data_IF_825755291257
#
_entry.id   IF_825755291257
#
_cell.length_a   1.000
_cell.length_b   1.000
_cell.length_c   1.000
_cell.angle_alpha   90.00
_cell.angle_beta   90.00
_cell.angle_gamma   90.00
#
_symmetry.space_group_name_H-M   'P 1'
#
loop_
_entity.id
_entity.type
_entity.pdbx_description
1 polymer ?
#
# COMPACT_ATOMS: atom_id res chain seq x y z
N UNK A 1 -15.20 -6.88 -4.66
CA UNK A 1 -14.38 -6.50 -3.85
C UNK A 1 -14.06 -4.58 -4.09
N UNK A 2 -14.61 -3.75 -5.02
CA UNK A 2 -14.33 -2.44 -5.69
C UNK A 2 -15.30 -1.79 -4.45
N UNK A 3 -16.56 -2.64 -4.25
CA UNK A 3 -17.52 -1.66 -3.42
C UNK A 3 -17.61 -1.94 -1.78
N UNK A 4 -16.98 -3.33 -1.52
CA UNK A 4 -16.66 -3.03 -0.32
C UNK A 4 -15.60 -2.37 0.25
N UNK A 5 -14.56 -2.19 -0.23
CA UNK A 5 -13.24 -1.68 -0.03
C UNK A 5 -13.79 -0.49 -0.40
N UNK A 6 -14.53 -0.18 -1.14
CA UNK A 6 -15.09 1.69 -1.59
C UNK A 6 -15.89 1.88 0.50
N UNK A 7 -16.86 1.47 0.49
CA UNK A 7 -17.46 1.40 1.72
C UNK A 7 -17.17 1.19 2.64
N UNK A 8 -15.79 0.61 3.12
CA UNK A 8 -15.17 0.49 4.55
C UNK A 8 -14.27 1.62 4.36
N UNK A 9 -13.67 2.12 3.05
CA UNK A 9 -12.53 3.55 3.04
C UNK A 9 -13.56 4.85 3.47
N UNK A 10 -14.39 4.79 3.09
CA UNK A 10 -15.36 5.93 2.59
C UNK A 10 -16.04 6.31 3.77
N UNK A 11 -16.70 5.21 4.33
CA UNK A 11 -17.96 5.36 5.40
C UNK A 11 -17.57 6.24 6.87
N UNK A 12 -16.59 6.01 6.76
CA UNK A 12 -15.76 6.72 8.42
C UNK A 12 -15.57 8.18 8.32
N UNK A 13 -15.42 8.46 6.74
CA UNK A 13 -14.59 10.04 6.20
C UNK A 13 -16.32 10.67 6.44
N UNK A 14 -17.52 9.91 5.23
CA UNK A 14 -18.46 10.38 5.16
C UNK A 14 -19.43 10.33 6.78
N UNK A 15 -18.92 9.88 8.03
CA UNK A 15 -19.48 10.12 9.16
C UNK A 15 -18.81 11.06 10.07
N UNK A 16 -17.75 10.98 9.16
CA UNK A 16 -16.87 12.77 9.88
C UNK A 16 -17.56 13.60 8.80
N UNK A 17 -17.22 13.91 7.71
CA UNK A 17 -17.78 14.96 7.07
C UNK A 17 -19.28 15.74 7.49
N UNK A 18 -19.96 14.57 7.46
CA UNK A 18 -21.56 15.32 7.82
C UNK A 18 -22.08 14.85 8.73
N UNK A 19 -21.66 13.69 9.47
CA UNK A 19 -22.44 13.63 10.54
C UNK A 19 -21.73 14.36 12.11
N UNK A 20 -20.66 14.03 11.94
CA UNK A 20 -19.83 14.42 13.07
C UNK A 20 -20.11 16.05 13.04
N UNK A 21 -20.23 16.08 14.38
CA UNK A 21 -20.25 17.87 14.93
C UNK A 21 -21.46 18.47 14.42
N UNK A 22 -22.14 17.88 13.23
CA UNK A 22 -23.64 18.43 13.07
C UNK A 22 -25.13 18.26 14.08
N UNK A 23 -24.70 16.79 14.87
CA UNK A 23 -26.03 16.15 15.07
C UNK A 23 -25.72 16.64 17.36
N UNK A 24 -23.98 17.29 17.32
CA UNK A 24 -24.48 17.51 19.18
C UNK A 24 -25.15 18.80 19.05
N UNK A 25 -26.01 18.95 20.15
CA UNK A 25 -26.56 19.77 20.82
C UNK A 25 -25.59 20.72 21.95
N UNK A 26 -26.49 21.98 21.73
CA UNK A 26 -25.74 23.42 22.37
C UNK A 26 -25.01 22.76 23.74
N UNK A 27 -24.48 23.72 24.38
CA UNK A 27 -24.07 23.71 25.95
C UNK A 27 -25.11 23.81 26.66
N UNK A 28 -25.44 22.36 27.55
CA UNK A 28 -26.70 22.82 28.61
C UNK A 28 -27.92 21.37 27.98
N UNK A 29 -28.21 21.30 26.35
CA UNK A 29 -28.64 20.35 26.21
C UNK A 29 -28.14 19.35 24.75
N UNK A 30 -27.27 18.45 25.09
CA UNK A 30 -26.55 17.90 24.39
C UNK A 30 -27.18 16.33 23.91
N UNK A 31 -26.82 16.11 22.41
CA UNK A 31 -28.10 15.04 22.21
C UNK A 31 -27.40 14.04 22.37
N UNK A 32 -27.63 12.90 23.40
CA UNK A 32 -27.05 11.39 23.89
C UNK A 32 -27.78 10.34 23.06
N UNK A 33 -27.20 9.75 22.33
CA UNK A 33 -27.93 8.49 21.28
C UNK A 33 -27.39 7.14 22.41
N UNK A 34 -28.65 6.31 22.57
CA UNK A 34 -27.73 5.29 23.84
C UNK A 34 -27.66 5.72 24.93
N UNK A 35 -27.45 6.94 25.70
CA UNK A 35 -26.98 7.63 27.12
C UNK A 35 -25.83 7.87 26.77
N UNK A 36 -24.94 7.64 25.67
CA UNK A 36 -23.69 8.33 25.44
C UNK A 36 -23.26 9.57 24.65
N UNK A 37 -22.17 10.10 25.26
CA UNK A 37 -21.84 11.71 24.45
C UNK A 37 -21.50 10.80 23.23
N UNK A 38 -21.68 12.00 22.34
CA UNK A 38 -21.33 11.51 21.10
C UNK A 38 -19.80 12.19 20.74
N UNK A 39 -19.01 12.13 20.09
CA UNK A 39 -17.42 12.42 19.81
C UNK A 39 -17.98 14.03 19.24
N UNK A 40 -17.06 14.96 19.68
CA UNK A 40 -16.87 16.60 19.73
C UNK A 40 -15.86 16.95 18.86
N UNK A 41 -15.83 17.52 17.47
CA UNK A 41 -14.92 18.00 16.92
C UNK A 41 -14.16 19.05 17.45
N UNK A 42 -12.25 18.84 17.87
CA UNK A 42 -11.22 19.27 17.96
C UNK A 42 -11.58 21.45 17.61
N UNK A 43 -12.04 22.21 18.44
CA UNK A 43 -11.46 23.19 18.57
C UNK A 43 -11.35 24.23 17.02
N UNK A 44 -10.41 23.28 16.40
CA UNK A 44 -9.91 23.75 15.03
C UNK A 44 -10.83 23.06 13.89
N UNK A 45 -11.62 22.40 14.35
CA UNK A 45 -12.98 22.02 13.53
C UNK A 45 -13.16 20.61 13.05
N UNK A 46 -13.91 20.07 12.35
CA UNK A 46 -14.03 18.91 12.23
C UNK A 46 -13.22 18.29 10.65
N UNK A 47 -12.89 19.51 9.84
CA UNK A 47 -12.52 19.81 8.46
C UNK A 47 -10.28 19.29 8.92
N UNK A 48 -10.21 19.95 9.92
CA UNK A 48 -8.77 19.26 10.16
C UNK A 48 -8.46 17.67 10.50
N UNK A 49 -9.85 17.22 11.33
CA UNK A 49 -9.02 15.87 11.69
C UNK A 49 -9.62 15.24 10.15
N UNK A 50 -11.25 15.21 9.37
CA UNK A 50 -10.53 14.44 8.16
C UNK A 50 -9.47 14.64 7.06
N UNK A 51 -8.69 16.00 7.47
CA UNK A 51 -7.38 16.35 6.38
C UNK A 51 -6.25 15.51 6.76
N UNK A 52 -6.27 15.31 8.11
CA UNK A 52 -5.28 14.38 8.53
C UNK A 52 -5.26 12.78 8.39
N UNK A 53 -6.63 12.63 8.49
CA UNK A 53 -6.84 11.20 8.69
C UNK A 53 -6.47 10.34 6.70
N UNK A 54 -6.96 11.45 5.80
CA UNK A 54 -6.49 11.68 4.35
C UNK A 54 -5.37 11.48 4.47
N UNK A 55 -4.68 12.78 4.77
CA UNK A 55 -2.66 12.93 4.68
C UNK A 55 -2.37 11.53 5.01
N UNK A 56 -2.87 11.12 6.25
CA UNK A 56 -2.12 9.58 6.68
C UNK A 56 -2.14 8.35 5.70
N UNK A 57 -3.89 8.38 4.98
CA UNK A 57 -4.07 7.54 4.33
C UNK A 57 -3.10 7.30 2.99
N UNK A 58 -3.05 8.41 2.50
CA UNK A 58 -2.26 8.80 1.04
C UNK A 58 -0.96 8.36 1.52
N UNK A 59 -0.11 9.39 2.58
CA UNK A 59 1.11 9.33 2.92
C UNK A 59 1.82 7.61 3.01
N UNK A 60 0.92 6.99 4.32
CA UNK A 60 0.99 5.75 4.36
C UNK A 60 1.15 4.56 3.29
N UNK A 61 0.11 4.89 2.18
CA UNK A 61 0.15 3.57 1.39
C UNK A 61 1.10 4.09 0.92
N UNK A 62 1.40 5.25 -0.13
CA UNK A 62 2.38 5.57 -1.17
C UNK A 62 3.73 5.16 -0.48
N UNK A 63 3.88 5.45 0.63
CA UNK A 63 5.64 5.01 1.31
C UNK A 63 5.52 3.38 1.94
N UNK A 64 4.38 3.23 1.79
CA UNK A 64 4.71 1.25 2.51
C UNK A 64 4.59 0.47 0.96
N UNK A 65 4.02 0.92 -0.37
CA UNK A 65 3.97 0.30 -1.42
C UNK A 65 5.06 0.51 -1.70
N UNK A 66 5.70 1.40 -2.32
CA UNK A 66 7.38 1.85 -2.43
C UNK A 66 8.09 1.26 -1.62
N UNK A 67 8.33 0.90 -0.34
CA UNK A 67 9.27 0.40 0.50
C UNK A 67 9.12 -0.92 0.09
N UNK A 68 7.96 -1.66 -0.20
CA UNK A 68 8.09 -2.75 -0.61
C UNK A 68 8.45 -3.05 -1.47
N UNK A 69 7.72 -2.74 -2.99
CA UNK A 69 8.16 -2.63 -4.14
C UNK A 69 10.09 -2.63 -4.08
N UNK A 70 10.58 -1.69 -3.56
CA UNK A 70 11.75 -1.62 -3.37
C UNK A 70 13.06 -2.65 -2.72
N UNK A 71 12.36 -2.90 -1.39
CA UNK A 71 12.62 -3.74 -0.74
C UNK A 71 12.44 -5.02 -1.19
N UNK A 72 11.27 -5.82 -1.60
CA UNK A 72 11.21 -6.88 -2.36
C UNK A 72 13.02 -7.86 -3.11
N UNK A 73 13.34 -6.32 -4.15
CA UNK A 73 14.35 -7.12 -5.20
C UNK A 73 15.44 -6.74 -4.77
N UNK A 74 15.61 -6.20 -3.58
CA UNK A 74 16.85 -5.73 -3.03
C UNK A 74 17.49 -6.68 -1.84
N UNK A 75 15.57 -7.70 -1.11
CA UNK A 75 16.70 -8.86 -0.15
C UNK A 75 16.28 -9.83 -0.98
N UNK A 76 15.90 -10.11 -2.21
CA UNK A 76 16.04 -10.97 -3.30
C UNK A 76 17.62 -11.01 -3.99
N UNK A 77 18.19 -9.89 -4.20
CA UNK A 77 19.23 -10.04 -4.52
C UNK A 77 20.09 -10.14 -3.33
N UNK A 78 20.13 -9.86 -2.72
CA UNK A 78 21.23 -10.55 -1.48
C UNK A 78 20.73 -12.17 -0.97
N UNK A 79 20.16 -12.69 -1.10
CA UNK A 79 19.56 -13.62 -1.35
C UNK A 79 20.47 -14.52 -2.04
N UNK A 80 20.04 -14.05 -3.47
CA UNK A 80 20.99 -14.90 -4.65
C UNK A 80 22.39 -14.84 -4.66
N UNK A 81 22.77 -13.45 -4.04
CA UNK A 81 24.06 -13.74 -3.62
C UNK A 81 24.45 -14.57 -2.73
N UNK A 82 24.21 -14.64 -1.52
CA UNK A 82 24.58 -15.70 -0.86
C UNK A 82 24.27 -17.00 -1.67
N UNK A 83 23.11 -17.65 -2.02
CA UNK A 83 23.21 -18.95 -2.82
C UNK A 83 24.12 -18.84 -3.81
N UNK A 84 24.32 -18.02 -4.66
CA UNK A 84 25.39 -18.29 -5.65
C UNK A 84 26.55 -18.43 -4.86
N UNK A 85 27.09 -18.32 -3.67
CA UNK A 85 28.24 -18.25 -3.28
C UNK A 85 28.05 -19.40 -2.78
N UNK A 86 26.94 -20.33 -2.68
CA UNK A 86 27.10 -21.49 -1.94
C UNK A 86 27.04 -22.61 -3.01
N UNK A 87 26.36 -22.33 -3.77
CA UNK A 87 26.21 -23.17 -5.54
C UNK A 87 27.36 -23.25 -6.23
N UNK A 88 28.64 -22.28 -5.98
CA UNK A 88 29.60 -21.88 -6.78
C UNK A 88 31.21 -23.10 -6.26
N UNK A 89 30.45 -23.64 -4.97
CA UNK A 89 31.13 -24.55 -4.16
C UNK A 89 30.54 -25.76 -4.96
N UNK A 90 29.47 -26.26 -5.27
CA UNK A 90 29.40 -27.15 -5.58
C UNK A 90 29.33 -27.76 -7.39
N UNK A 91 29.32 -26.87 -8.15
CA UNK A 91 29.93 -27.01 -8.96
C UNK A 91 31.56 -26.81 -9.42
N UNK A 92 32.09 -27.92 -9.47
CA UNK A 92 33.45 -27.92 -9.64
C UNK A 92 34.21 -27.60 -10.90
N UNK A 93 33.08 -27.50 -12.10
CA UNK A 93 33.59 -26.94 -13.42
C UNK A 93 33.36 -25.18 -13.90
N UNK A 94 32.93 -24.49 -12.90
CA UNK A 94 32.34 -23.37 -13.23
C UNK A 94 33.81 -22.34 -13.25
N UNK A 95 35.15 -22.68 -12.57
CA UNK A 95 36.22 -21.86 -12.85
C UNK A 95 37.11 -22.14 -14.41
N UNK A 96 36.20 -22.66 -15.05
CA UNK A 96 36.75 -22.33 -16.71
C UNK A 96 36.25 -21.50 -17.16
N UNK A 97 36.87 -20.75 -18.58
CA UNK A 97 36.52 -19.59 -18.97
C UNK A 97 34.99 -19.82 -20.25
N UNK A 98 35.32 -21.25 -20.41
CA UNK A 98 34.30 -21.97 -21.33
C UNK A 98 32.66 -21.57 -21.28
N UNK A 99 32.72 -21.79 -19.57
CA UNK A 99 31.09 -20.88 -19.14
C UNK A 99 30.86 -19.46 -19.33
N UNK A 100 31.36 -18.99 -20.09
CA UNK A 100 31.28 -17.34 -20.75
C UNK A 100 30.81 -17.25 -21.98
N UNK A 101 30.63 -18.67 -22.76
CA UNK A 101 30.63 -18.10 -24.08
C UNK A 101 28.98 -18.82 -24.60
N UNK A 102 28.85 -19.78 -23.43
CA UNK A 102 27.65 -21.01 -23.49
C UNK A 102 27.95 -21.07 -21.81
N UNK A 103 26.43 -21.07 -20.92
CA UNK A 103 26.24 -21.66 -20.14
C UNK A 103 25.66 -22.92 -20.13
N UNK A 104 26.44 -23.88 -19.07
CA UNK A 104 26.77 -25.25 -18.83
C UNK A 104 25.02 -25.83 -18.30
N UNK A 105 24.67 -26.99 -18.28
CA UNK A 105 22.99 -27.64 -17.93
C UNK A 105 23.06 -26.87 -16.53
N UNK A 106 23.89 -27.23 -15.58
CA UNK A 106 23.97 -27.11 -14.18
C UNK A 106 23.34 -25.64 -14.40
N UNK A 107 23.93 -24.52 -14.54
CA UNK A 107 23.92 -23.70 -14.72
C UNK A 107 22.36 -22.97 -15.24
N UNK A 108 22.34 -23.42 -16.36
CA UNK A 108 20.92 -23.35 -16.78
C UNK A 108 19.31 -23.80 -15.95
N UNK A 109 20.27 -24.52 -15.31
CA UNK A 109 18.69 -25.55 -14.41
C UNK A 109 19.10 -24.69 -13.45
N UNK A 110 20.15 -23.77 -12.81
CA UNK A 110 19.66 -23.01 -11.63
C UNK A 110 19.36 -21.56 -12.13
N UNK A 111 19.55 -20.84 -13.31
CA UNK A 111 18.75 -19.58 -13.47
C UNK A 111 17.05 -19.83 -13.82
N UNK A 112 17.07 -21.36 -14.35
CA UNK A 112 15.06 -21.84 -14.21
C UNK A 112 14.59 -21.65 -12.66
N UNK A 113 15.61 -22.56 -12.39
CA UNK A 113 15.00 -22.52 -10.59
C UNK A 113 14.76 -21.12 -10.01
N UNK A 114 15.84 -20.05 -10.47
CA UNK A 114 15.87 -19.00 -9.86
C UNK A 114 14.98 -17.87 -10.09
N UNK A 115 14.41 -18.17 -11.48
CA UNK A 115 13.26 -17.84 -12.14
C UNK A 115 11.85 -18.38 -11.66
N UNK A 116 11.78 -19.70 -11.19
CA UNK A 116 10.65 -20.57 -10.68
C UNK A 116 10.48 -19.90 -9.76
N UNK A 117 11.26 -19.36 -9.30
CA UNK A 117 11.45 -18.45 -7.29
C UNK A 117 11.18 -17.23 -7.29
N UNK A 118 10.57 -16.50 -8.83
CA UNK A 118 10.30 -14.93 -8.80
C UNK A 118 8.99 -14.71 -8.25
N UNK A 119 8.31 -14.24 -7.85
CA UNK A 119 7.01 -14.14 -7.31
C UNK A 119 6.18 -13.91 -8.91
N UNK A 120 5.20 -15.17 -8.83
CA UNK A 120 4.09 -14.75 -9.89
C UNK A 120 3.20 -13.79 -10.35
N UNK A 121 3.46 -13.26 -11.47
CA UNK A 121 2.65 -11.86 -11.37
C UNK A 121 1.28 -12.68 -11.60
N UNK A 122 0.45 -12.38 -10.49
CA UNK A 122 -0.82 -12.63 -10.40
C UNK A 122 -1.63 -11.80 -10.92
N UNK A 123 -2.54 -12.67 -12.16
CA UNK A 123 -3.19 -11.61 -13.17
C UNK A 123 -3.98 -10.29 -11.78
N UNK A 124 -4.35 -10.61 -10.77
CA UNK A 124 -4.90 -9.76 -9.63
C UNK A 124 -4.12 -8.47 -9.02
N UNK A 125 -3.05 -8.73 -9.15
CA UNK A 125 -2.07 -7.61 -9.26
C UNK A 125 -2.10 -6.65 -9.66
N UNK A 126 -2.46 -6.52 -10.74
CA UNK A 126 -3.05 -5.29 -11.09
C UNK A 126 -4.20 -4.63 -10.99
N UNK A 127 -5.41 -5.51 -10.75
CA UNK A 127 -6.19 -4.87 -10.39
C UNK A 127 -6.58 -4.53 -8.82
N UNK A 128 -5.78 -4.88 -7.98
CA UNK A 128 -5.35 -4.37 -6.89
C UNK A 128 -4.70 -2.43 -6.92
N UNK A 129 -3.52 -2.59 -7.55
CA UNK A 129 -2.70 -1.22 -8.24
C UNK A 129 -3.76 -0.38 -8.64
N UNK A 130 -4.26 -0.97 -9.65
CA UNK A 130 -5.86 0.05 -10.31
C UNK A 130 -6.75 0.37 -9.13
N UNK A 131 -7.01 -0.25 -8.47
CA UNK A 131 -7.54 0.07 -7.07
C UNK A 131 -7.53 0.70 -6.21
N UNK A 132 -6.72 0.64 -6.11
CA UNK A 132 -5.79 2.05 -5.33
C UNK A 132 -5.51 3.37 -6.24
N UNK A 133 -5.47 3.55 -7.21
CA UNK A 133 -5.26 4.78 -8.38
C UNK A 133 -6.75 5.36 -8.46
N UNK A 134 -7.72 4.49 -8.39
CA UNK A 134 -9.40 4.70 -8.32
C UNK A 134 -9.53 5.75 -6.93
N UNK A 135 -9.24 4.85 -6.08
CA UNK A 135 -9.63 5.03 -4.67
C UNK A 135 -8.65 6.49 -4.26
N UNK A 136 -7.55 6.62 -4.59
CA UNK A 136 -6.93 7.70 -4.32
C UNK A 136 -7.34 9.10 -4.83
N UNK A 137 -8.10 8.73 -6.14
CA UNK A 137 -8.65 9.47 -7.12
C UNK A 137 -10.01 9.98 -6.64
N UNK A 138 -10.69 9.72 -5.96
CA UNK A 138 -11.99 9.73 -5.53
C UNK A 138 -11.85 10.02 -4.42
N UNK A 139 -10.61 10.54 -3.49
CA UNK A 139 -10.55 11.28 -2.62
C UNK A 139 -9.73 12.38 -2.79
N UNK A 140 -9.11 12.33 -4.08
CA UNK A 140 -8.98 13.82 -4.25
C UNK A 140 -10.08 14.76 -4.81
N UNK A 141 -11.64 13.75 -5.66
CA UNK A 141 -12.28 14.55 -6.52
C UNK A 141 -13.72 15.22 -5.04
N UNK A 142 -13.79 13.97 -4.68
CA UNK A 142 -14.85 14.45 -3.63
C UNK A 142 -14.52 15.12 -2.35
N UNK A 143 -13.38 15.40 -1.75
CA UNK A 143 -13.09 16.09 -1.00
C UNK A 143 -11.94 17.12 -1.22
N UNK A 144 -12.50 17.74 -2.64
CA UNK A 144 -11.20 18.86 -3.19
C UNK A 144 -11.25 19.74 -2.42
N UNK A 145 -12.49 20.05 -1.90
CA UNK A 145 -12.81 21.51 -1.56
C UNK A 145 -12.78 21.40 -0.15
N UNK A 146 -11.84 20.44 0.63
CA UNK A 146 -11.22 20.35 1.95
C UNK A 146 -9.65 20.46 1.78
N UNK A 147 -9.29 19.75 0.73
CA UNK A 147 -7.88 19.99 0.35
C UNK A 147 -7.33 20.11 -1.09
N UNK A 148 -7.09 21.30 -1.38
CA UNK A 148 -6.71 21.72 -3.05
C UNK A 148 -5.33 20.87 -3.25
N UNK A 149 -4.16 20.73 -2.35
CA UNK A 149 -3.26 20.06 -2.56
C UNK A 149 -3.03 18.65 -2.92
N UNK A 150 -3.82 18.12 -2.49
CA UNK A 150 -4.03 16.36 -2.98
C UNK A 150 -3.63 16.07 -4.49
N UNK A 151 -3.75 16.53 -4.78
CA UNK A 151 -3.36 16.53 -6.46
C UNK A 151 -1.38 16.58 -6.67
N UNK A 152 -0.62 17.36 -5.59
CA UNK A 152 0.57 17.34 -6.14
C UNK A 152 1.37 16.74 -5.22
#
# INVERSE_FOLDING_TARGET
MFTFQFFTLFSSLFYVAFFLGRINGHPGQYVRIAGFRLEECDPSGCLTDLFIQMAVIMLLKQTLNNIVEFTGPWVKSLLSKKAEKRMKRKCGHCYRKACRVEPCDICKLQDWLRNYHLCRSDAFSLFEEFLEMVIQFSFTTIFVAAFPLAPL
#
